data_IF_565548181070
#
_entry.id   IF_565548181070
#
_cell.length_a   1.000
_cell.length_b   1.000
_cell.length_c   1.000
_cell.angle_alpha   90.00
_cell.angle_beta   90.00
_cell.angle_gamma   90.00
#
_symmetry.space_group_name_H-M   'P 1'
#
loop_
_entity.id
_entity.type
_entity.pdbx_description
1 polymer ?
#
# COMPACT_ATOMS: atom_id res chain seq x y z
N UNK A 1 23.65 -27.74 -32.66
CA UNK A 1 22.92 -27.82 -32.01
C UNK A 1 23.51 -28.30 -30.60
N UNK A 2 23.05 -27.25 -29.54
CA UNK A 2 24.22 -28.11 -28.42
C UNK A 2 23.26 -29.11 -27.66
N UNK A 3 23.96 -30.10 -27.53
CA UNK A 3 23.19 -31.52 -27.03
C UNK A 3 23.35 -31.93 -25.71
N UNK A 4 22.67 -32.38 -25.01
CA UNK A 4 22.86 -32.92 -23.53
C UNK A 4 23.90 -33.61 -23.22
N UNK A 5 24.94 -34.41 -24.38
CA UNK A 5 25.87 -34.91 -23.78
C UNK A 5 27.18 -33.82 -23.36
N UNK A 6 27.15 -32.56 -24.54
CA UNK A 6 28.02 -31.68 -24.55
C UNK A 6 28.27 -30.78 -23.42
N UNK A 7 26.77 -30.51 -22.83
CA UNK A 7 26.77 -29.85 -21.50
C UNK A 7 27.28 -31.09 -20.11
N UNK A 8 26.86 -32.42 -20.42
CA UNK A 8 27.93 -33.33 -19.74
C UNK A 8 29.30 -32.94 -19.63
N UNK A 9 29.99 -33.22 -20.60
CA UNK A 9 31.75 -33.24 -20.89
C UNK A 9 31.67 -31.75 -20.03
N UNK A 10 31.36 -30.37 -20.40
CA UNK A 10 31.64 -28.96 -19.87
C UNK A 10 31.46 -29.59 -18.43
N UNK A 11 30.59 -29.97 -17.58
CA UNK A 11 30.25 -30.37 -16.53
C UNK A 11 31.68 -31.38 -15.97
N UNK A 12 31.91 -32.33 -16.61
CA UNK A 12 32.68 -32.97 -16.26
C UNK A 12 34.69 -32.24 -15.82
N UNK A 13 34.59 -31.66 -17.05
CA UNK A 13 36.03 -30.49 -17.07
C UNK A 13 35.63 -29.93 -16.06
N UNK A 14 34.56 -28.75 -16.25
CA UNK A 14 34.61 -28.19 -14.99
C UNK A 14 34.94 -28.52 -13.39
N UNK A 15 34.24 -29.76 -12.96
CA UNK A 15 34.25 -30.73 -12.05
C UNK A 15 35.70 -31.06 -11.84
N UNK A 16 36.59 -31.18 -12.36
CA UNK A 16 38.11 -31.84 -12.73
C UNK A 16 38.79 -30.70 -12.14
N UNK A 17 38.51 -29.89 -13.03
CA UNK A 17 38.95 -27.96 -12.57
C UNK A 17 39.05 -27.58 -10.85
N UNK A 18 37.24 -27.36 -10.72
CA UNK A 18 37.45 -27.01 -9.20
C UNK A 18 37.11 -27.69 -8.23
N UNK A 19 37.10 -28.91 -8.57
CA UNK A 19 36.91 -30.14 -7.62
C UNK A 19 35.33 -30.51 -6.67
N UNK A 20 35.17 -31.30 -6.94
CA UNK A 20 33.51 -32.49 -6.23
C UNK A 20 33.34 -30.93 -4.61
N UNK A 21 34.24 -30.43 -3.98
CA UNK A 21 33.88 -29.66 -3.17
C UNK A 21 33.71 -28.16 -3.06
N UNK A 22 33.91 -28.04 -4.07
CA UNK A 22 34.34 -26.39 -4.61
C UNK A 22 32.60 -25.91 -5.48
N UNK A 23 32.26 -26.92 -5.97
CA UNK A 23 30.97 -26.51 -6.91
C UNK A 23 29.69 -26.84 -5.92
N UNK A 24 29.36 -27.45 -4.99
CA UNK A 24 28.24 -27.58 -3.63
C UNK A 24 28.46 -26.33 -3.06
N UNK A 25 30.08 -26.08 -2.45
CA UNK A 25 30.29 -24.68 -1.78
C UNK A 25 29.44 -23.77 -2.17
N UNK A 26 30.02 -23.35 -3.61
CA UNK A 26 30.03 -21.99 -4.29
C UNK A 26 28.46 -21.67 -4.69
N UNK A 27 27.54 -22.97 -4.58
CA UNK A 27 26.22 -23.43 -5.06
C UNK A 27 25.69 -22.70 -3.36
N UNK A 28 26.05 -23.03 -2.38
CA UNK A 28 25.53 -23.10 -1.19
C UNK A 28 25.79 -21.12 -0.82
N UNK A 29 26.77 -20.53 -1.61
CA UNK A 29 27.22 -19.52 -0.83
C UNK A 29 26.14 -18.38 -2.08
N UNK A 30 26.24 -18.86 -3.04
CA UNK A 30 25.34 -17.88 -4.09
C UNK A 30 23.77 -18.06 -3.64
N UNK A 31 23.28 -19.45 -3.02
CA UNK A 31 22.22 -19.37 -2.53
C UNK A 31 22.05 -19.04 -1.71
N UNK A 32 22.65 -18.55 -0.96
CA UNK A 32 22.51 -17.83 0.41
C UNK A 32 22.64 -16.13 -0.02
N UNK A 33 23.14 -16.12 -0.97
CA UNK A 33 23.40 -14.29 -1.30
C UNK A 33 22.05 -13.88 -2.04
N UNK A 34 21.62 -14.96 -3.13
CA UNK A 34 20.39 -14.59 -3.46
C UNK A 34 19.20 -14.88 -2.96
N UNK A 35 19.37 -15.55 -1.81
CA UNK A 35 18.38 -15.46 -0.27
C UNK A 35 18.04 -14.43 -0.08
N UNK A 36 19.27 -13.91 0.75
CA UNK A 36 19.38 -12.56 1.26
C UNK A 36 18.62 -11.17 0.66
N UNK A 37 19.44 -11.47 -0.57
CA UNK A 37 18.94 -10.59 -1.56
C UNK A 37 17.40 -10.76 -1.78
N UNK A 38 16.62 -11.34 -1.81
CA UNK A 38 15.37 -11.70 -2.40
C UNK A 38 14.77 -11.03 -1.38
N UNK A 39 15.04 -11.09 0.19
CA UNK A 39 14.59 -10.74 1.28
C UNK A 39 14.35 -9.56 1.39
N UNK A 40 15.61 -9.02 1.40
CA UNK A 40 15.88 -7.60 1.55
C UNK A 40 15.34 -6.87 0.12
N UNK A 41 14.96 -7.41 -1.09
CA UNK A 41 14.30 -7.17 -2.41
C UNK A 41 12.68 -6.72 -1.52
N UNK A 42 12.23 -8.02 -1.01
CA UNK A 42 10.61 -8.27 -0.17
C UNK A 42 10.85 -6.65 0.62
N UNK A 43 11.72 -6.87 1.76
CA UNK A 43 11.42 -5.83 3.00
C UNK A 43 11.58 -4.45 1.88
N UNK A 44 12.30 -3.90 1.60
CA UNK A 44 12.55 -2.98 0.67
C UNK A 44 10.70 -2.71 -0.13
N UNK A 45 10.56 -3.46 -0.50
CA UNK A 45 8.85 -3.61 -1.57
C UNK A 45 7.98 -3.13 -0.83
N UNK A 46 8.04 -3.73 0.74
CA UNK A 46 6.98 -3.35 1.49
C UNK A 46 6.99 -1.98 2.40
N UNK A 47 8.04 -1.66 2.62
CA UNK A 47 8.67 -0.08 3.14
C UNK A 47 8.64 0.66 2.08
N UNK A 48 8.87 0.27 0.78
CA UNK A 48 8.45 1.03 -0.26
C UNK A 48 6.31 1.36 -0.14
N UNK A 49 5.99 0.12 -0.47
CA UNK A 49 4.33 -0.10 -0.02
C UNK A 49 3.99 0.83 1.33
N UNK A 50 4.86 0.65 2.45
CA UNK A 50 4.24 1.19 3.27
C UNK A 50 4.08 3.04 3.72
N UNK A 51 5.45 3.36 3.00
CA UNK A 51 5.34 5.08 2.54
C UNK A 51 4.92 5.39 1.72
N UNK A 52 4.21 4.68 0.71
CA UNK A 52 3.67 4.55 -0.72
C UNK A 52 1.93 4.59 0.13
N UNK A 53 1.81 4.20 1.16
CA UNK A 53 0.54 3.70 1.64
C UNK A 53 -0.33 5.31 1.52
N UNK A 54 -0.98 5.17 0.72
CA UNK A 54 -1.75 6.91 1.30
C UNK A 54 -2.05 7.20 2.40
N UNK A 55 -2.11 8.42 3.14
CA UNK A 55 -2.89 8.83 4.27
C UNK A 55 -4.11 7.99 4.18
N UNK A 56 -4.43 6.98 3.59
CA UNK A 56 -5.84 6.50 3.16
C UNK A 56 -6.41 6.51 4.64
N UNK A 57 -6.09 6.90 6.05
CA UNK A 57 -6.67 6.96 7.17
C UNK A 57 -8.06 8.57 6.69
N UNK A 58 -7.58 9.64 6.28
CA UNK A 58 -8.31 10.85 5.93
C UNK A 58 -8.87 10.39 5.23
N UNK A 59 -8.77 9.77 3.90
CA UNK A 59 -10.05 9.26 2.85
C UNK A 59 -10.65 7.99 3.33
N UNK A 60 -10.69 7.09 3.75
CA UNK A 60 -11.44 6.49 4.60
C UNK A 60 -12.16 7.05 5.88
N UNK A 61 -11.55 7.86 6.93
CA UNK A 61 -12.56 8.23 7.77
C UNK A 61 -13.25 9.61 6.69
N UNK A 62 -13.25 9.79 5.33
CA UNK A 62 -13.93 11.04 4.93
C UNK A 62 -15.34 10.08 4.51
N UNK A 63 -14.99 8.99 3.62
CA UNK A 63 -15.81 8.11 3.25
C UNK A 63 -16.14 7.50 4.29
N UNK A 64 -16.08 7.02 5.38
CA UNK A 64 -16.95 6.40 6.32
C UNK A 64 -18.30 7.47 7.02
N UNK A 65 -17.80 8.99 7.35
CA UNK A 65 -18.01 9.96 7.37
C UNK A 65 -19.55 9.89 6.05
N UNK A 66 -18.91 10.05 5.00
CA UNK A 66 -20.04 10.60 4.16
C UNK A 66 -21.08 9.19 4.26
N UNK A 67 -20.46 7.84 4.08
CA UNK A 67 -21.60 6.60 4.23
C UNK A 67 -22.96 6.81 5.40
N UNK A 68 -21.65 7.41 6.94
CA UNK A 68 -23.29 7.51 7.68
C UNK A 68 -24.39 8.66 7.91
N UNK A 69 -23.50 9.48 6.97
CA UNK A 69 -24.27 10.72 6.59
C UNK A 69 -25.21 10.59 5.46
N UNK A 70 -25.38 9.19 4.85
CA UNK A 70 -25.86 9.08 3.64
C UNK A 70 -26.02 9.41 2.54
N UNK A 71 -24.33 9.43 2.21
CA UNK A 71 -23.85 10.13 0.87
C UNK A 71 -23.58 9.56 0.34
N UNK A 72 -23.65 9.51 -1.44
CA UNK A 72 -23.17 8.50 -2.33
C UNK A 72 -21.45 8.57 -2.43
N UNK A 73 -21.06 7.58 -2.32
CA UNK A 73 -19.06 7.72 -2.45
C UNK A 73 -19.28 7.09 -3.69
N UNK A 74 -19.90 6.58 -5.06
CA UNK A 74 -19.40 6.13 -5.98
C UNK A 74 -19.09 7.39 -6.81
N UNK A 75 -18.24 7.18 -7.60
CA UNK A 75 -17.29 8.25 -8.59
C UNK A 75 -17.36 9.51 -7.70
N UNK A 76 -17.09 9.49 -6.83
CA UNK A 76 -16.93 11.16 -6.13
C UNK A 76 -15.32 10.85 -5.35
N UNK A 77 -14.99 12.09 -5.79
CA UNK A 77 -13.12 12.42 -5.15
C UNK A 77 -13.52 12.74 -3.14
N UNK A 78 -12.38 12.44 -2.67
CA UNK A 78 -12.32 12.64 -1.28
C UNK A 78 -13.00 14.60 -0.86
N UNK A 79 -12.42 14.98 -2.23
CA UNK A 79 -13.16 16.38 -1.60
C UNK A 79 -14.60 17.08 -1.92
N UNK A 80 -14.87 16.60 -2.95
CA UNK A 80 -16.50 16.15 -3.60
C UNK A 80 -17.29 15.72 -2.90
N UNK A 81 -16.70 14.76 -1.84
CA UNK A 81 -17.52 14.08 -0.36
C UNK A 81 -17.47 15.03 1.21
N UNK A 82 -15.75 15.59 1.07
CA UNK A 82 -15.85 16.66 2.05
C UNK A 82 -17.08 18.06 1.80
N UNK A 83 -16.77 18.17 0.25
CA UNK A 83 -18.09 19.63 0.01
C UNK A 83 -19.38 19.12 0.43
N UNK A 84 -19.40 18.10 0.14
CA UNK A 84 -21.19 17.54 0.23
C UNK A 84 -21.81 17.33 1.60
N UNK A 85 -20.78 16.98 2.57
CA UNK A 85 -20.75 16.65 3.89
C UNK A 85 -21.10 18.64 4.44
N UNK A 86 -20.01 19.46 4.04
CA UNK A 86 -20.23 20.50 4.44
C UNK A 86 -21.61 21.48 4.21
N UNK A 87 -22.06 20.69 2.80
CA UNK A 87 -23.42 21.94 2.45
C UNK A 87 -24.64 20.78 3.47
N UNK A 88 -24.54 19.08 3.64
CA UNK A 88 -25.54 18.10 4.25
C UNK A 88 -25.86 19.18 5.64
N UNK A 89 -24.28 19.37 6.46
CA UNK A 89 -24.49 20.05 7.43
C UNK A 89 -24.90 21.13 7.75
N UNK A 90 -24.75 22.22 6.89
CA UNK A 90 -25.08 23.84 6.65
C UNK A 90 -26.56 23.42 6.74
N UNK A 91 -27.22 22.45 6.19
CA UNK A 91 -28.60 22.45 6.02
C UNK A 91 -29.08 22.14 6.83
N UNK A 92 -28.83 21.29 7.86
CA UNK A 92 -29.84 20.66 8.87
C UNK A 92 -29.54 21.34 10.14
N UNK A 93 -28.73 22.32 10.26
CA UNK A 93 -28.66 23.03 11.59
C UNK A 93 -28.96 24.90 11.04
N UNK A 94 -30.03 24.94 11.02
CA UNK A 94 -30.51 26.62 10.64
C UNK A 94 -30.09 26.93 12.38
N UNK A 95 -29.46 28.22 12.40
CA UNK A 95 -29.73 29.35 13.74
C UNK A 95 -30.83 29.96 13.38
N UNK A 96 -32.42 29.31 13.49
CA UNK A 96 -33.63 30.49 13.41
C UNK A 96 -33.42 30.90 15.14
N UNK A 97 -32.76 32.01 15.66
CA UNK A 97 -33.25 32.39 16.86
C UNK A 97 -34.23 33.73 16.29
N UNK A 98 -35.26 33.78 16.11
CA UNK A 98 -36.49 34.92 16.46
C UNK A 98 -36.84 35.26 17.32
N UNK A 99 -36.67 36.24 17.63
CA UNK A 99 -37.70 37.05 18.49
C UNK A 99 -37.62 36.92 19.80
N UNK A 100 -37.44 38.46 20.78
CA UNK A 100 -38.53 38.97 21.88
C UNK A 100 -38.00 38.67 23.15
N UNK A 101 -37.46 39.17 23.80
CA UNK A 101 -37.28 39.30 25.22
C UNK A 101 -38.63 40.86 25.04
N UNK A 102 -39.86 40.33 25.34
CA UNK A 102 -40.75 41.49 26.05
C UNK A 102 -40.41 41.03 27.34
N UNK A 103 -40.44 41.94 27.82
CA UNK A 103 -41.22 42.05 29.87
C UNK A 103 -41.37 43.83 29.52
N UNK A 104 -42.52 43.97 29.97
CA UNK A 104 -43.38 45.23 30.41
C UNK A 104 -42.91 46.04 31.10
N UNK A 105 -42.51 47.47 31.49
CA UNK A 105 -42.25 48.39 32.33
C UNK A 105 -43.26 48.35 33.69
N UNK A 106 -43.01 47.78 34.37
CA UNK A 106 -43.44 48.54 35.54
C UNK A 106 -42.74 48.36 36.94
#
# INVERSE_FOLDING_TARGET
MFSPEDVLLILIVAFFLFGANKLPEMARSLGKATGEFKKAQMESENEIKQLNKPLNDKDSKIRNLAMEMGISIENKTSEQLIEEIHSKVKSNEGPNVKMTDKYPTA
#
